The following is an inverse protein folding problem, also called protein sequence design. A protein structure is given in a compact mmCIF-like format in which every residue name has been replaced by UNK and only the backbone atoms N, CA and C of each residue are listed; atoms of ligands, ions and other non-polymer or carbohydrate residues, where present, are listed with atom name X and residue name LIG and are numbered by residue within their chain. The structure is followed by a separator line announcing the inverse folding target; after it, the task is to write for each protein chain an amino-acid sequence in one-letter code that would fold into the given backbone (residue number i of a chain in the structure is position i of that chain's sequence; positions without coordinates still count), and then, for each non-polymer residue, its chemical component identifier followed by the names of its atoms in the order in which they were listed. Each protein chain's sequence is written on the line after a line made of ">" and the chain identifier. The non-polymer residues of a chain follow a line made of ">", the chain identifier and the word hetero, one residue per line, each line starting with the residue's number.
data_IF_378910881580
#
_entry.id   IF_378910881580
#
_cell.length_a   1.000
_cell.length_b   1.000
_cell.length_c   1.000
_cell.angle_alpha   90.00
_cell.angle_beta   90.00
_cell.angle_gamma   90.00
#
_symmetry.space_group_name_H-M   'P 1'
#
loop_
_entity.id
_entity.type
_entity.pdbx_description
1 polymer ?
#
# COMPACT_ATOMS: atom_id res chain seq x y z
N UNK A 1 -10.70 4.32 -8.56
CA UNK A 1 -10.30 3.44 -7.78
C UNK A 1 -9.27 3.11 -7.16
N UNK A 2 -8.94 2.72 -5.62
CA UNK A 2 -7.46 2.89 -5.04
C UNK A 2 -7.04 1.66 -5.28
N UNK A 3 -5.54 1.92 -5.64
CA UNK A 3 -4.33 0.90 -5.98
C UNK A 3 -4.03 0.43 -4.69
N UNK A 4 -4.06 -0.62 -4.43
CA UNK A 4 -3.32 -1.83 -3.63
C UNK A 4 -1.92 -2.24 -3.60
N UNK A 5 -1.68 -2.21 -2.73
CA UNK A 5 0.47 -2.98 -2.64
C UNK A 5 0.62 -3.80 -1.63
N UNK A 6 1.44 -5.05 -1.98
CA UNK A 6 2.06 -5.80 -1.43
C UNK A 6 3.62 -5.80 -1.64
N UNK A 7 4.39 -5.03 -0.48
CA UNK A 7 5.61 -5.37 -0.83
C UNK A 7 6.19 -6.74 -0.25
N UNK A 8 7.03 -7.33 -1.10
CA UNK A 8 7.53 -9.23 -0.22
C UNK A 8 9.21 -9.26 -0.45
N UNK A 9 9.83 -9.29 0.73
CA UNK A 9 11.04 -9.02 0.33
C UNK A 9 11.70 -10.41 0.05
N UNK A 10 12.52 -10.28 -0.97
CA UNK A 10 12.69 -11.20 -2.42
C UNK A 10 13.86 -12.54 -1.38
N UNK A 11 13.25 -13.52 -1.09
CA UNK A 11 13.87 -14.90 -1.31
C UNK A 11 13.17 -15.99 -2.20
N UNK A 12 13.70 -16.04 -3.23
CA UNK A 12 13.62 -17.25 -4.33
C UNK A 12 12.87 -18.60 -3.84
N UNK A 13 11.57 -18.40 -3.70
CA UNK A 13 10.48 -19.07 -3.38
C UNK A 13 9.29 -18.95 -3.56
N UNK A 14 9.17 -17.20 -3.00
CA UNK A 14 7.28 -17.24 -3.07
C UNK A 14 6.76 -17.14 -4.25
N UNK A 15 5.56 -17.79 -4.02
CA UNK A 15 4.96 -17.65 -5.19
C UNK A 15 4.16 -16.63 -5.42
N UNK A 16 4.45 -16.06 -6.45
CA UNK A 16 4.28 -14.35 -7.05
C UNK A 16 2.69 -14.59 -6.95
N UNK A 17 2.17 -15.64 -7.93
CA UNK A 17 0.92 -15.75 -7.76
C UNK A 17 -0.26 -15.06 -6.17
N UNK A 18 0.25 -16.29 -5.12
CA UNK A 18 -0.17 -15.85 -4.21
C UNK A 18 -0.50 -14.29 -3.40
N UNK A 19 0.87 -13.89 -3.69
CA UNK A 19 0.78 -12.04 -3.32
C UNK A 19 -0.19 -11.71 -4.30
N UNK A 20 0.22 -11.67 -5.46
CA UNK A 20 -1.14 -10.95 -6.43
C UNK A 20 -2.19 -11.38 -5.71
N UNK A 21 -2.81 -12.29 -5.40
CA UNK A 21 -3.94 -12.72 -5.28
C UNK A 21 -4.55 -11.81 -4.11
N UNK A 22 -3.46 -11.92 -3.12
CA UNK A 22 -3.69 -11.02 -1.76
C UNK A 22 -4.25 -9.57 -1.70
N UNK A 23 -3.05 -8.86 -2.65
CA UNK A 23 -3.77 -7.94 -3.20
C UNK A 23 -4.42 -7.51 -3.88
N UNK A 24 -5.55 -8.55 -5.02
CA UNK A 24 -6.78 -8.05 -5.16
C UNK A 24 -7.53 -8.51 -4.68
N UNK A 25 -7.40 -9.55 -3.94
CA UNK A 25 -8.77 -9.37 -2.90
C UNK A 25 -8.60 -8.22 -1.84
N UNK A 26 -7.91 -7.98 -1.25
CA UNK A 26 -7.84 -6.45 -0.33
C UNK A 26 -8.41 -5.32 -1.27
N UNK A 27 -7.25 -5.09 -2.31
CA UNK A 27 -8.56 -4.25 -3.18
C UNK A 27 -10.25 -4.17 -3.57
N UNK A 28 -10.32 -5.37 -3.83
CA UNK A 28 -11.91 -6.06 -3.96
C UNK A 28 -12.79 -5.70 -3.20
N UNK A 29 -12.03 -6.12 -1.78
CA UNK A 29 -12.77 -5.59 -0.43
C UNK A 29 -13.04 -4.34 -0.20
N UNK A 30 -11.95 -3.48 -0.46
CA UNK A 30 -12.03 -1.99 0.07
C UNK A 30 -13.04 -1.40 -1.20
N UNK A 31 -12.98 -1.96 -2.22
CA UNK A 31 -14.25 -1.05 -3.30
C UNK A 31 -15.34 -1.72 -2.96
N UNK A 32 -15.83 -2.57 -2.30
CA UNK A 32 -17.01 -3.56 -1.81
C UNK A 32 -17.67 -2.66 -0.31
N UNK A 33 -16.59 -2.31 0.45
CA UNK A 33 -17.02 -1.68 1.48
C UNK A 33 -16.82 -0.21 0.98
N UNK A 34 -16.32 0.64 0.38
CA UNK A 34 -16.40 2.04 -0.14
C UNK A 34 -17.97 1.66 -0.81
N UNK A 35 -18.53 0.74 -1.49
CA UNK A 35 -19.94 0.90 -1.97
C UNK A 35 -21.11 0.84 -1.16
N UNK A 36 -20.46 0.81 -0.08
CA UNK A 36 -21.59 0.09 1.08
C UNK A 36 -21.65 1.58 2.30
N UNK A 37 -21.12 2.30 1.67
CA UNK A 37 -20.33 3.73 2.24
C UNK A 37 -19.40 3.61 3.81
N UNK A 38 -18.58 2.24 3.45
CA UNK A 38 -17.99 2.23 4.74
C UNK A 38 -16.77 3.34 4.23
N UNK A 39 -15.90 3.86 5.11
CA UNK A 39 -14.61 4.79 4.95
C UNK A 39 -14.52 5.03 6.44
N UNK A 40 -14.38 4.27 7.38
CA UNK A 40 -13.75 4.71 8.34
C UNK A 40 -12.12 4.34 8.32
N UNK A 41 -11.09 5.02 8.12
CA UNK A 41 -9.42 5.09 7.98
C UNK A 41 -8.99 3.97 8.90
N UNK A 42 -9.60 4.20 9.97
CA UNK A 42 -9.00 3.10 11.23
C UNK A 42 -8.94 1.56 10.64
N UNK A 43 -10.43 1.83 10.21
CA UNK A 43 -11.26 -0.29 9.92
C UNK A 43 -9.68 -0.36 8.15
N UNK A 44 -9.76 0.10 8.02
CA UNK A 44 -9.01 0.27 6.64
C UNK A 44 -7.13 -0.03 7.00
N UNK A 45 -6.76 0.90 8.30
CA UNK A 45 -5.73 0.43 8.51
C UNK A 45 -5.74 -0.81 9.01
N UNK A 46 -6.66 -1.01 10.19
CA UNK A 46 -6.44 -2.28 11.03
C UNK A 46 -6.50 -3.77 9.84
N UNK A 47 -7.46 -3.71 8.80
CA UNK A 47 -7.24 -4.64 7.85
C UNK A 47 -6.02 -4.89 7.27
N UNK A 48 -5.17 -3.85 6.74
CA UNK A 48 -4.05 -3.82 5.94
C UNK A 48 -2.61 -4.63 7.57
N UNK A 49 -2.58 -4.12 8.32
CA UNK A 49 -1.71 -4.57 9.44
C UNK A 49 -2.09 -5.45 10.06
N UNK A 50 -3.41 -6.24 9.78
CA UNK A 50 -3.67 -7.73 10.05
C UNK A 50 -3.19 -8.63 9.02
N UNK A 51 -3.24 -8.09 7.69
CA UNK A 51 -2.72 -8.57 6.61
C UNK A 51 -1.17 -8.57 6.70
N UNK A 52 -0.65 -8.12 7.25
CA UNK A 52 0.72 -8.21 7.21
C UNK A 52 1.32 -8.86 8.44
N UNK A 53 0.54 -8.62 9.76
CA UNK A 53 0.82 -9.92 10.70
C UNK A 53 0.17 -11.61 10.15
N UNK A 54 -0.54 -11.70 9.45
CA UNK A 54 -0.81 -12.59 9.33
C UNK A 54 0.42 -13.59 8.16
N UNK A 55 1.19 -12.73 7.31
CA UNK A 55 1.95 -13.13 6.53
C UNK A 55 3.18 -12.92 6.68
N UNK A 56 3.94 -13.53 7.65
CA UNK A 56 5.26 -13.01 8.17
C UNK A 56 6.39 -12.74 6.90
N UNK A 57 6.57 -13.59 5.90
CA UNK A 57 6.88 -13.23 4.52
C UNK A 57 7.00 -12.02 3.69
N UNK A 58 5.93 -11.50 4.08
CA UNK A 58 5.73 -9.71 3.53
C UNK A 58 6.49 -9.02 4.30
N UNK A 59 7.31 -7.96 3.58
CA UNK A 59 8.01 -6.73 4.40
C UNK A 59 7.25 -5.56 4.98
N UNK A 60 6.02 -5.47 3.74
CA UNK A 60 5.16 -4.51 4.45
C UNK A 60 3.62 -4.34 3.12
N UNK A 61 2.87 -4.11 3.33
CA UNK A 61 1.10 -4.15 3.42
C UNK A 61 0.74 -2.58 3.32
N UNK A 62 0.20 -2.05 2.30
CA UNK A 62 0.44 -0.89 1.81
C UNK A 62 -1.00 -0.52 1.08
N UNK A 63 -2.05 0.37 0.82
CA UNK A 63 -2.53 1.38 -0.14
C UNK A 63 -2.48 2.96 -0.18
N UNK A 64 -2.90 3.37 -1.29
CA UNK A 64 -2.51 4.27 -1.88
C UNK A 64 -3.54 4.93 -2.59
N UNK A 65 -4.55 5.84 -1.95
CA UNK A 65 -5.66 6.44 -2.29
C UNK A 65 -5.57 7.58 -3.13
N UNK A 66 -6.65 7.44 -4.02
CA UNK A 66 -6.63 8.94 -5.44
C UNK A 66 -7.20 10.07 -3.78
N UNK A 67 -7.16 11.37 -4.45
CA UNK A 67 -7.48 12.89 -3.24
C UNK A 67 -8.62 12.15 -3.06
N UNK A 68 -9.14 12.31 -2.14
CA UNK A 68 -10.58 12.59 -1.30
C UNK A 68 -11.38 11.07 -1.69
N UNK A 69 -10.64 10.00 -2.39
CA UNK A 69 -11.45 8.85 -3.23
C UNK A 69 -11.61 8.03 -1.62
N UNK A 70 -11.32 7.90 -0.60
CA UNK A 70 -11.76 7.03 0.69
C UNK A 70 -12.53 7.79 1.12
N UNK A 71 -12.72 9.14 1.84
CA UNK A 71 -13.76 9.29 2.73
C UNK A 71 -14.38 10.79 2.26
N UNK A 72 -13.46 11.26 1.52
CA UNK A 72 -13.43 12.85 1.17
C UNK A 72 -12.58 14.41 2.24
N UNK A 73 -12.38 13.21 2.79
CA UNK A 73 -11.58 14.39 3.92
C UNK A 73 -10.28 14.33 4.21
N UNK A 74 -9.39 14.55 3.41
CA UNK A 74 -8.13 14.08 2.88
C UNK A 74 -7.60 15.67 4.08
N UNK A 75 -8.33 17.24 3.95
CA UNK A 75 -7.89 18.36 4.23
C UNK A 75 -7.73 18.02 5.87
N UNK A 76 -8.66 17.17 6.26
CA UNK A 76 -8.51 17.01 7.89
C UNK A 76 -7.40 16.32 8.75
N UNK A 77 -6.69 15.28 7.65
CA UNK A 77 -5.78 14.67 8.02
C UNK A 77 -4.30 15.55 7.13
N UNK A 78 -4.54 16.75 6.69
CA UNK A 78 -3.26 17.11 5.84
C UNK A 78 -1.62 16.98 7.41
N UNK A 79 -1.09 16.41 7.34
CA UNK A 79 0.36 16.51 7.75
C UNK A 79 -0.25 15.63 9.39
N UNK A 80 -1.56 15.24 9.83
CA UNK A 80 -1.70 14.16 10.90
C UNK A 80 -0.76 13.40 10.58
N UNK A 81 -0.54 12.62 12.21
CA UNK A 81 0.30 11.00 12.43
C UNK A 81 -0.15 10.59 11.10
N UNK A 82 1.42 10.18 10.47
CA UNK A 82 1.17 8.79 9.35
C UNK A 82 0.74 9.07 8.19
N UNK A 83 0.01 10.46 8.00
CA UNK A 83 -0.27 10.92 6.67
C UNK A 83 0.79 12.18 6.39
N UNK A 84 0.88 12.64 4.89
CA UNK A 84 1.61 13.65 4.84
C UNK A 84 0.91 14.95 4.16
N UNK A 85 1.02 15.54 3.77
CA UNK A 85 0.79 17.44 3.38
C UNK A 85 -0.52 17.17 3.22
N UNK A 86 -0.84 15.87 1.98
CA UNK A 86 -2.19 16.13 0.87
C UNK A 86 -3.57 15.63 2.36
N UNK A 87 -2.89 14.71 3.18
CA UNK A 87 -4.20 14.32 4.23
C UNK A 87 -4.68 12.81 3.31
N UNK A 88 -4.11 12.76 2.12
CA UNK A 88 -4.63 11.47 1.55
C UNK A 88 -4.26 10.40 1.99
N UNK A 89 -5.33 8.87 2.68
CA UNK A 89 -4.90 7.87 2.74
C UNK A 89 -3.87 6.81 2.09
N UNK A 90 -2.82 7.11 2.80
CA UNK A 90 -1.41 6.44 1.98
C UNK A 90 -1.04 6.21 3.00
N UNK A 91 -1.30 4.70 3.90
CA UNK A 91 -0.64 3.84 5.01
C UNK A 91 0.52 2.67 4.26
N UNK A 92 1.66 2.76 4.84
CA UNK A 92 2.69 1.78 4.79
C UNK A 92 2.88 0.97 5.83
N UNK A 93 1.75 -0.34 5.92
CA UNK A 93 2.58 -1.09 7.27
C UNK A 93 3.78 -2.00 6.86
N UNK A 94 4.46 -2.15 8.13
CA UNK A 94 5.93 -2.34 7.62
C UNK A 94 6.66 -3.12 8.33
N UNK A 95 7.10 -4.12 8.60
CA UNK A 95 8.19 -4.54 9.17
C UNK A 95 9.76 -4.46 9.81
N UNK A 96 10.22 -3.39 8.48
CA UNK A 96 11.53 -2.60 8.32
C UNK A 96 12.27 -2.66 9.49
N UNK A 97 11.87 -2.14 10.50
CA UNK A 97 12.71 -2.00 12.23
C UNK A 97 12.60 -3.08 12.89
N UNK A 98 12.08 -4.39 12.66
CA UNK A 98 11.54 -5.49 13.48
C UNK A 98 10.55 -5.72 13.67
N UNK A 99 9.51 -4.87 13.84
CA UNK A 99 8.18 -4.55 14.61
C UNK A 99 7.80 -4.03 13.66
N UNK A 100 5.93 -4.28 13.32
CA UNK A 100 4.97 -3.83 12.49
C UNK A 100 4.77 -2.14 13.23
N UNK A 101 4.95 -1.65 12.24
CA UNK A 101 4.42 -0.24 12.21
C UNK A 101 4.48 0.72 10.83
N UNK A 102 3.16 1.29 10.89
CA UNK A 102 2.35 2.15 9.59
C UNK A 102 3.40 3.76 10.05
N UNK A 103 3.79 3.87 8.38
CA UNK A 103 4.61 5.00 8.10
C UNK A 103 3.48 5.67 6.41
N UNK A 104 3.34 6.62 6.67
CA UNK A 104 3.04 7.59 5.13
C UNK A 104 3.69 6.99 3.71
N UNK A 105 3.14 6.55 2.90
CA UNK A 105 3.62 5.66 1.61
C UNK A 105 4.36 6.98 0.66
N UNK A 106 5.30 7.70 0.92
CA UNK A 106 5.94 8.81 0.32
C UNK A 106 6.16 8.76 -1.39
N UNK A 107 6.45 9.45 -1.98
CA UNK A 107 7.23 9.53 -3.38
C UNK A 107 6.30 8.79 -4.56
N UNK A 108 4.85 8.72 -4.05
CA UNK A 108 4.29 7.91 -4.87
C UNK A 108 3.82 8.92 -6.16
N UNK A 109 4.22 10.26 -6.32
CA UNK A 109 3.84 11.30 -7.12
C UNK A 109 5.04 11.59 -8.20
N UNK A 110 6.57 11.12 -7.53
CA UNK A 110 7.81 11.02 -8.33
C UNK A 110 7.68 9.78 -9.43
N UNK A 111 7.48 10.59 -10.61
CA UNK A 111 8.43 9.40 -11.80
C UNK A 111 9.51 8.98 -11.83
N UNK A 112 9.65 7.10 -11.82
CA UNK A 112 11.06 6.84 -11.70
C UNK A 112 10.78 6.37 -10.22
N UNK A 113 10.98 6.79 -9.06
CA UNK A 113 10.41 6.69 -7.97
C UNK A 113 9.04 6.08 -7.63
N UNK A 114 8.41 6.68 -8.02
CA UNK A 114 6.86 6.44 -6.98
C UNK A 114 6.12 5.12 -8.64
N UNK A 115 6.62 5.22 -9.56
CA UNK A 115 6.41 4.06 -10.71
C UNK A 115 5.55 3.08 -9.91
N UNK A 116 5.74 2.55 -9.06
CA UNK A 116 5.14 1.43 -8.15
C UNK A 116 3.89 1.80 -8.48
N UNK A 117 3.42 2.95 -7.94
CA UNK A 117 1.63 3.62 -8.16
C UNK A 117 1.54 4.11 -9.23
N UNK A 118 2.43 4.75 -10.15
CA UNK A 118 2.32 5.42 -11.13
C UNK A 118 1.54 4.70 -12.42
N UNK A 119 2.69 3.12 -12.64
CA UNK A 119 2.29 2.19 -13.54
C UNK A 119 0.93 1.81 -13.68
N UNK A 120 0.70 1.36 -12.52
CA UNK A 120 -0.52 0.31 -12.47
C UNK A 120 -1.76 1.53 -12.23
N UNK A 121 -1.80 2.60 -11.64
CA UNK A 121 -2.75 3.35 -11.72
C UNK A 121 -3.19 3.91 -13.29
N UNK A 122 -2.15 4.41 -14.30
CA UNK A 122 -2.25 4.49 -15.50
C UNK A 122 -3.12 3.34 -16.21
N UNK A 123 -2.57 2.19 -16.21
CA UNK A 123 -3.02 1.26 -16.73
C UNK A 123 -3.90 0.53 -16.86
N UNK A 124 -4.39 0.36 -15.56
CA UNK A 124 -5.47 -0.03 -14.86
C UNK A 124 -5.47 -1.60 -14.56
N UNK A 125 -4.12 -2.05 -14.46
CA UNK A 125 -4.09 -3.44 -14.52
C UNK A 125 -3.01 -3.87 -13.11
N UNK A 126 -3.34 -4.94 -12.45
CA UNK A 126 -2.23 -5.60 -11.87
C UNK A 126 -1.09 -5.46 -12.29
N UNK A 127 0.03 -5.29 -11.44
CA UNK A 127 1.28 -5.08 -12.30
C UNK A 127 2.26 -5.83 -10.79
N UNK A 128 3.25 -7.02 -11.59
CA UNK A 128 4.30 -6.75 -10.54
C UNK A 128 5.31 -6.10 -11.35
N UNK A 129 6.23 -5.46 -9.81
CA UNK A 129 7.39 -4.60 -9.88
C UNK A 129 8.70 -5.28 -10.08
N UNK A 130 9.32 -4.86 -11.14
CA UNK A 130 10.69 -5.43 -10.86
C UNK A 130 11.45 -5.09 -9.66
N UNK A 131 12.21 -5.69 -9.17
CA UNK A 131 12.91 -5.23 -7.89
C UNK A 131 13.84 -4.09 -7.93
N UNK A 132 13.29 -3.03 -7.17
CA UNK A 132 13.72 -1.85 -6.87
C UNK A 132 13.91 -1.14 -5.61
N UNK A 133 15.15 -0.45 -4.89
CA UNK A 133 15.19 0.33 -3.81
C UNK A 133 14.23 1.35 -3.66
N UNK A 134 13.90 1.01 -2.23
CA UNK A 134 12.84 1.62 -1.58
C UNK A 134 13.14 2.25 -0.20
N UNK A 135 12.69 3.04 0.32
CA UNK A 135 12.81 2.94 1.57
C UNK A 135 12.10 2.82 2.96
N UNK A 136 12.19 1.93 3.95
CA UNK A 136 11.30 1.28 4.46
C UNK A 136 12.26 1.24 6.09
N UNK A 137 10.97 1.91 6.98
CA UNK A 137 11.96 2.01 8.41
C UNK A 137 13.30 3.28 8.55
N UNK A 138 13.79 4.12 7.09
CA UNK A 138 14.98 5.20 7.29
C UNK A 138 16.17 3.92 6.38
N UNK A 139 15.83 3.22 6.31
CA UNK A 139 16.68 1.88 5.28
C UNK A 139 16.23 2.00 3.79
N UNK A 140 17.37 2.00 3.54
CA UNK A 140 17.13 1.37 1.76
C UNK A 140 17.25 0.08 1.80
N UNK A 141 15.89 -1.01 1.42
CA UNK A 141 15.45 -2.26 0.86
C UNK A 141 15.54 -2.57 -0.17
N UNK A 142 16.13 -3.47 -0.88
CA UNK A 142 15.64 -4.06 -2.27
C UNK A 142 14.15 -5.17 -2.04
N UNK A 143 13.23 -4.21 -2.45
CA UNK A 143 11.90 -5.01 -2.99
C UNK A 143 11.39 -5.00 -3.87
N UNK A 144 10.46 -6.35 -4.49
CA UNK A 144 9.56 -6.02 -5.54
C UNK A 144 8.16 -5.68 -4.67
N UNK A 145 6.88 -5.26 -5.55
CA UNK A 145 5.71 -4.94 -5.41
C UNK A 145 5.15 -5.96 -6.55
N UNK A 146 3.85 -5.90 -5.84
CA UNK A 146 3.03 -6.76 -6.37
C UNK A 146 1.66 -6.15 -6.21
N UNK A 147 1.13 -5.42 -7.23
CA UNK A 147 -0.14 -4.42 -7.41
C UNK A 147 -0.93 -4.63 -8.01
N UNK A 148 -2.43 -4.52 -7.21
CA UNK A 148 -3.84 -4.52 -7.84
C UNK A 148 -4.11 -3.03 -7.82
N UNK A 149 -5.04 -2.44 -9.15
CA UNK A 149 -5.40 -1.22 -8.97
C UNK A 149 -7.10 -1.25 -8.46
#
# INVERSE_FOLDING_TARGET
>A
MAPLLLKARSRASMNASATVSTARVLAQTFVAMRALGIADRRLFDEILRETLAQNPHYLGVWSVWEPNALDGRDEEFANAPHHDGTGRFIPFWNRGSGRIRVEPNLGYNIPGFGDWYLVPMQRREETVMDPYEFPVAGRSEFITSQVAP
#
